data_IF_774205281886
#
_entry.id   IF_774205281886
#
_cell.length_a   1.000
_cell.length_b   1.000
_cell.length_c   1.000
_cell.angle_alpha   90.00
_cell.angle_beta   90.00
_cell.angle_gamma   90.00
#
_symmetry.space_group_name_H-M   'P 1'
#
loop_
_entity.id
_entity.type
_entity.pdbx_description
1 polymer ?
#
# COMPACT_ATOMS: atom_id res chain seq x y z
N UNK A 1 12.55 15.90 2.67
CA UNK A 1 11.98 14.56 2.77
C UNK A 1 11.94 13.62 1.38
N UNK A 2 12.49 12.86 0.75
CA UNK A 2 11.96 12.22 -0.06
C UNK A 2 11.25 11.09 -0.47
N UNK A 3 10.25 10.67 -0.92
CA UNK A 3 8.88 9.71 -0.68
C UNK A 3 10.02 8.08 -0.30
N UNK A 4 11.03 7.65 -0.69
CA UNK A 4 11.72 7.14 -0.67
C UNK A 4 12.26 6.86 1.42
N UNK A 5 12.63 7.87 1.72
CA UNK A 5 13.24 8.47 2.69
C UNK A 5 12.17 7.69 3.64
N UNK A 6 10.84 8.37 3.27
CA UNK A 6 9.34 8.65 4.33
C UNK A 6 8.66 7.16 4.15
N UNK A 7 9.08 6.36 3.75
CA UNK A 7 8.59 4.60 3.44
C UNK A 7 9.77 3.68 4.38
N UNK A 8 11.51 4.28 4.41
CA UNK A 8 12.09 3.55 5.17
C UNK A 8 11.80 3.69 6.65
N UNK A 9 11.42 5.13 6.76
CA UNK A 9 10.91 5.81 8.22
C UNK A 9 9.19 4.58 8.62
N UNK A 10 8.72 4.53 7.86
CA UNK A 10 7.57 3.70 7.92
C UNK A 10 7.94 2.53 8.26
N UNK A 11 8.77 1.59 7.38
CA UNK A 11 9.13 0.40 7.94
C UNK A 11 9.31 -0.09 9.55
N UNK A 12 9.77 1.19 10.25
CA UNK A 12 10.61 0.84 11.11
C UNK A 12 9.72 1.41 11.99
N UNK A 13 8.45 1.91 11.82
CA UNK A 13 8.07 3.16 12.96
C UNK A 13 6.70 1.95 13.88
N UNK A 14 7.20 2.81 15.17
CA UNK A 14 6.43 2.13 16.73
C UNK A 14 5.84 2.87 17.21
N UNK A 15 4.92 4.08 16.39
CA UNK A 15 4.34 5.23 16.69
C UNK A 15 2.89 4.71 17.04
N UNK A 16 2.49 3.58 16.82
CA UNK A 16 1.35 3.12 17.82
C UNK A 16 1.40 1.34 17.71
N UNK A 17 0.08 1.23 18.74
CA UNK A 17 0.29 -0.28 18.89
C UNK A 17 0.06 -1.36 17.10
N UNK A 18 -0.42 -1.04 16.28
CA UNK A 18 -0.47 -1.62 15.11
C UNK A 18 0.95 -2.22 14.68
N UNK A 19 1.47 -1.73 15.41
CA UNK A 19 3.43 -2.46 15.13
C UNK A 19 3.90 -3.33 15.84
N UNK A 20 2.61 -3.92 16.58
CA UNK A 20 2.99 -5.34 17.62
C UNK A 20 2.77 -6.36 16.91
N UNK A 21 1.44 -6.07 16.22
CA UNK A 21 1.06 -7.56 15.21
C UNK A 21 1.43 -7.62 14.06
N UNK A 22 2.17 -6.17 13.16
CA UNK A 22 2.09 -6.41 11.92
C UNK A 22 3.74 -7.55 11.48
N UNK A 23 3.73 -8.35 10.48
CA UNK A 23 4.92 -9.02 10.00
C UNK A 23 5.43 -7.53 9.15
N UNK A 24 5.09 -7.01 8.42
CA UNK A 24 5.39 -5.82 7.49
C UNK A 24 4.99 -4.46 7.51
N UNK A 25 5.67 -3.41 8.01
CA UNK A 25 4.84 -2.55 7.35
C UNK A 25 4.59 -2.12 5.63
N UNK A 26 3.59 -1.63 5.47
CA UNK A 26 3.13 -1.24 4.18
C UNK A 26 3.06 0.49 3.81
N UNK A 27 4.18 1.06 3.43
CA UNK A 27 4.33 2.31 3.21
C UNK A 27 3.11 2.51 1.79
N UNK A 28 3.41 1.75 1.25
CA UNK A 28 2.79 2.67 -1.02
C UNK A 28 3.52 2.07 -1.48
N UNK A 29 2.98 1.91 -2.81
CA UNK A 29 3.87 1.44 -4.27
C UNK A 29 3.45 2.79 -5.33
N UNK A 30 4.26 2.43 -6.34
CA UNK A 30 4.06 2.99 -7.46
C UNK A 30 5.04 4.16 -7.71
N UNK A 31 4.41 4.80 -8.96
CA UNK A 31 5.53 6.02 -9.42
C UNK A 31 5.15 6.91 -8.86
N UNK A 32 6.38 8.09 -8.40
CA UNK A 32 5.83 8.97 -7.38
C UNK A 32 5.75 10.07 -8.68
N UNK A 33 6.04 10.39 -9.57
CA UNK A 33 5.60 10.62 -11.13
C UNK A 33 4.00 10.83 -11.39
N UNK A 34 3.01 9.42 -10.80
CA UNK A 34 2.17 8.73 -11.00
C UNK A 34 0.78 10.64 -10.70
N UNK A 35 0.02 10.33 -11.84
CA UNK A 35 -1.39 11.60 -11.54
C UNK A 35 -2.65 10.83 -10.50
N UNK A 36 -2.48 9.83 -10.24
CA UNK A 36 -3.52 9.15 -9.71
C UNK A 36 -2.63 8.60 -8.55
N UNK A 37 -3.52 8.86 -7.43
CA UNK A 37 -3.25 8.45 -6.34
C UNK A 37 -4.47 6.92 -5.80
N UNK A 38 -4.23 6.38 -5.20
CA UNK A 38 -5.18 5.33 -4.25
C UNK A 38 -4.74 5.47 -3.20
N UNK A 39 -6.07 5.03 -1.95
CA UNK A 39 -5.66 5.67 -0.88
C UNK A 39 -6.74 4.33 -0.23
N UNK A 40 -6.27 3.65 0.26
CA UNK A 40 -7.32 2.69 1.26
C UNK A 40 -7.26 2.51 2.48
N UNK A 41 -7.88 1.95 3.14
CA UNK A 41 -8.28 1.67 4.87
C UNK A 41 -6.96 1.34 5.52
N UNK A 42 -6.28 0.16 5.46
CA UNK A 42 -5.10 -0.58 5.84
C UNK A 42 -5.09 -1.90 4.83
N UNK A 43 -3.65 -2.51 5.30
CA UNK A 43 -3.28 -3.51 4.56
C UNK A 43 -4.25 -4.74 5.33
N UNK A 44 -4.22 -5.37 4.48
CA UNK A 44 -4.84 -6.76 4.41
C UNK A 44 -3.59 -8.28 4.99
N UNK A 45 -4.20 -9.07 5.16
CA UNK A 45 -3.20 -10.30 5.49
C UNK A 45 -2.04 -10.81 4.37
N UNK A 46 -2.44 -10.25 3.05
CA UNK A 46 -1.19 -10.54 1.91
C UNK A 46 -0.59 -9.53 1.84
N UNK A 47 -1.13 -8.31 2.34
CA UNK A 47 -0.01 -6.95 2.19
C UNK A 47 0.78 -7.07 3.16
N UNK A 48 0.51 -7.48 4.47
CA UNK A 48 1.04 -7.45 5.69
C UNK A 48 2.52 -8.12 5.71
N UNK A 49 2.17 -9.97 4.60
CA UNK A 49 3.28 -10.41 4.47
C UNK A 49 4.10 -10.57 3.49
N UNK A 50 3.92 -9.65 2.35
CA UNK A 50 4.56 -8.91 1.25
C UNK A 50 5.31 -7.95 1.57
N UNK A 51 4.49 -6.75 2.46
CA UNK A 51 5.18 -5.75 2.44
C UNK A 51 4.49 -4.27 1.07
N UNK A 52 3.63 -4.80 0.46
CA UNK A 52 3.04 -4.22 -0.64
C UNK A 52 1.91 -4.20 -0.74
N UNK A 53 1.34 -3.08 -0.93
CA UNK A 53 -0.54 -2.31 -1.25
C UNK A 53 -1.22 -3.03 -2.14
N UNK A 54 -2.25 -3.96 -1.98
CA UNK A 54 -3.03 -4.23 -3.00
C UNK A 54 -2.65 -5.69 -3.69
N UNK A 55 -1.80 -6.54 -2.66
CA UNK A 55 -1.50 -7.48 -3.71
C UNK A 55 -2.74 -8.95 -2.98
N UNK A 56 -3.65 -8.21 -2.43
CA UNK A 56 -4.60 -9.51 -2.39
C UNK A 56 -5.66 -9.43 -3.10
N UNK A 57 -7.18 -9.92 -2.91
CA UNK A 57 -7.93 -9.83 -3.85
C UNK A 57 -8.65 -8.86 -3.71
N UNK A 58 -8.69 -7.51 -3.21
CA UNK A 58 -9.07 -6.23 -3.37
C UNK A 58 -8.42 -5.44 -4.39
N UNK A 59 -6.87 -5.86 -4.59
CA UNK A 59 -5.81 -5.59 -5.70
C UNK A 59 -6.08 -6.30 -7.02
N UNK A 60 -6.61 -7.82 -6.88
CA UNK A 60 -7.09 -8.51 -8.15
C UNK A 60 -8.48 -8.01 -8.68
N UNK A 61 -9.74 -7.74 -8.02
CA UNK A 61 -10.82 -6.71 -8.25
C UNK A 61 -10.02 -5.20 -8.62
N UNK A 62 -9.53 -4.56 -8.49
CA UNK A 62 -8.71 -3.41 -8.81
C UNK A 62 -8.15 -3.79 -9.99
N UNK A 63 -7.87 -4.65 -10.63
CA UNK A 63 -7.17 -5.21 -11.49
C UNK A 63 -8.26 -5.27 -12.74
N UNK A 64 -9.66 -6.40 -12.42
CA UNK A 64 -10.37 -6.37 -13.18
C UNK A 64 -11.46 -5.24 -13.47
N UNK A 65 -11.38 -3.84 -12.28
CA UNK A 65 -11.86 -2.80 -12.68
C UNK A 65 -11.29 -1.35 -14.04
N UNK A 66 -10.08 -2.01 -13.93
CA UNK A 66 -8.90 -1.17 -14.82
C UNK A 66 -9.79 -1.87 -16.02
N UNK A 67 -9.88 -2.88 -16.11
CA UNK A 67 -9.73 -3.66 -17.65
C UNK A 67 -10.74 -2.78 -18.62
N UNK A 68 -10.35 -2.48 -20.01
CA UNK A 68 -11.08 -1.63 -20.77
C UNK A 68 -10.95 -0.36 -20.44
N UNK A 69 -10.47 0.39 -19.09
CA UNK A 69 -10.25 1.82 -19.11
C UNK A 69 -9.17 2.56 -19.96
N UNK A 70 -8.15 1.11 -20.46
CA UNK A 70 -6.38 1.59 -20.41
C UNK A 70 -5.90 2.35 -19.65
N UNK A 71 -6.40 2.35 -18.70
CA UNK A 71 -5.24 2.14 -17.24
C UNK A 71 -4.52 0.75 -16.45
N UNK A 72 -3.45 1.08 -16.02
CA UNK A 72 -2.88 -0.06 -15.39
C UNK A 72 -2.42 0.36 -14.43
N UNK A 73 -1.40 -0.38 -13.27
CA UNK A 73 -1.35 -0.18 -12.21
C UNK A 73 -0.26 0.54 -11.36
N UNK A 74 0.25 0.36 -12.71
CA UNK A 74 1.68 1.39 -12.90
C UNK A 74 1.58 2.47 -13.04
N UNK A 75 0.24 3.45 -13.70
CA UNK A 75 -0.66 4.58 -13.68
C UNK A 75 -0.91 5.20 -12.35
N UNK A 76 -0.51 4.24 -11.17
CA UNK A 76 -1.33 4.77 -10.30
C UNK A 76 -0.37 4.89 -9.27
N UNK A 77 0.05 5.26 -7.72
CA UNK A 77 0.48 5.32 -6.47
C UNK A 77 -0.39 4.73 -5.28
N UNK A 78 -0.01 3.73 -5.25
CA UNK A 78 -0.98 3.34 -4.06
C UNK A 78 -0.55 2.91 -2.44
N UNK A 79 -1.66 3.31 -1.55
CA UNK A 79 -1.26 3.46 -0.54
C UNK A 79 -2.60 3.23 0.57
N UNK A 80 -2.20 2.90 1.90
CA UNK A 80 -3.36 2.92 2.68
C UNK A 80 -3.51 3.78 3.52
N UNK A 81 -4.50 4.31 4.56
CA UNK A 81 -4.40 5.54 5.52
C UNK A 81 -3.64 5.15 6.80
N UNK A 82 -3.99 3.78 7.35
CA UNK A 82 -2.79 3.63 8.21
C UNK A 82 -1.90 1.79 7.16
N UNK A 83 -0.74 2.28 8.01
CA UNK A 83 0.64 1.48 7.54
C UNK A 83 0.79 0.09 8.17
N UNK A 84 -0.27 -0.40 8.57
CA UNK A 84 -0.12 -1.63 9.33
C UNK A 84 -1.68 -2.30 9.56
N UNK A 85 -1.24 -3.57 9.02
CA UNK A 85 -2.69 -4.07 9.58
C UNK A 85 -3.29 -4.51 10.83
N UNK A 86 -4.54 -3.84 10.98
CA UNK A 86 -4.89 -3.94 12.39
C UNK A 86 -5.61 -5.74 12.39
N UNK A 87 -5.23 -5.75 13.79
CA UNK A 87 -6.43 -7.12 14.29
C UNK A 87 -7.50 -7.45 13.53
#
# INVERSE_FOLDING_TARGET
MRLEELAEQIRVCIKCPLCESRTNAVPGDGKLSSKFMIIAEAPGREEDESGHPFVGAAGRYLDHVLEGTGLDRGDFFITNTVKCRPP
#
